data_IF_235433100448
#
_entry.id   IF_235433100448
#
_cell.length_a   1.000
_cell.length_b   1.000
_cell.length_c   1.000
_cell.angle_alpha   90.00
_cell.angle_beta   90.00
_cell.angle_gamma   90.00
#
_symmetry.space_group_name_H-M   'P 1'
#
loop_
_entity.id
_entity.type
_entity.pdbx_description
1 polymer ?
#
# COMPACT_ATOMS: atom_id res chain seq x y z
N UNK A 1 -45.42 63.13 35.72
CA UNK A 1 -44.92 64.55 35.36
C UNK A 1 -43.75 64.37 36.76
N UNK A 2 -43.11 65.26 36.57
CA UNK A 2 -41.99 65.93 37.66
C UNK A 2 -40.43 64.62 37.73
N UNK A 3 -39.43 64.86 37.31
CA UNK A 3 -38.55 66.01 37.75
C UNK A 3 -38.02 65.85 39.04
N UNK A 4 -36.52 65.42 39.29
CA UNK A 4 -35.11 65.57 38.28
C UNK A 4 -33.72 65.70 39.59
N UNK A 5 -33.02 64.74 38.46
CA UNK A 5 -31.23 65.85 39.37
C UNK A 5 -30.75 64.70 40.64
N UNK A 6 -29.65 63.83 39.95
CA UNK A 6 -29.03 64.42 39.64
C UNK A 6 -27.75 64.72 40.60
N UNK A 7 -26.54 64.42 41.00
CA UNK A 7 -24.95 65.23 40.99
C UNK A 7 -23.90 63.88 41.59
N UNK A 8 -23.19 63.49 40.39
CA UNK A 8 -21.50 63.48 40.64
C UNK A 8 -21.26 62.84 41.73
N UNK A 9 -19.97 62.38 41.42
CA UNK A 9 -18.69 62.47 41.13
C UNK A 9 -17.25 61.27 40.87
N UNK A 10 -17.18 61.50 39.79
CA UNK A 10 -15.52 60.86 39.57
C UNK A 10 -14.59 60.93 40.31
N UNK A 11 -13.67 60.32 40.67
CA UNK A 11 -12.18 60.13 41.13
C UNK A 11 -12.08 58.78 40.64
N UNK A 12 -11.55 58.64 39.48
CA UNK A 12 -10.16 58.47 39.16
C UNK A 12 -8.98 57.90 39.57
N UNK A 13 -8.42 57.01 38.74
CA UNK A 13 -7.46 56.19 39.74
C UNK A 13 -7.03 54.80 38.64
N UNK A 14 -6.66 55.16 37.37
CA UNK A 14 -4.90 54.86 36.81
C UNK A 14 -4.94 53.33 36.48
N UNK A 15 -5.16 52.54 35.74
CA UNK A 15 -4.67 52.19 35.02
C UNK A 15 -3.74 50.48 34.64
N UNK A 16 -4.68 49.53 34.13
CA UNK A 16 -3.61 48.66 33.34
C UNK A 16 -2.92 47.26 33.71
N UNK A 17 -3.02 46.19 33.63
CA UNK A 17 -2.15 45.12 33.63
C UNK A 17 -2.19 44.27 34.78
N UNK A 18 -2.80 42.89 34.91
CA UNK A 18 -2.03 41.77 34.85
C UNK A 18 -3.13 40.84 35.10
N UNK A 19 -3.44 40.36 33.62
CA UNK A 19 -4.00 38.85 32.62
C UNK A 19 -3.09 38.61 31.50
N UNK A 20 -2.13 37.79 32.21
CA UNK A 20 -1.99 36.38 32.11
C UNK A 20 -1.36 35.37 32.69
N UNK A 21 -1.90 34.90 33.46
CA UNK A 21 -0.96 33.87 33.83
C UNK A 21 -1.97 31.93 34.17
N UNK A 22 -3.17 31.79 34.04
CA UNK A 22 -3.90 30.33 33.94
C UNK A 22 -3.84 29.70 32.68
N UNK A 23 -3.02 29.50 31.70
CA UNK A 23 -3.13 29.10 30.61
C UNK A 23 -1.62 27.87 30.45
N UNK A 24 -1.39 26.99 31.28
CA UNK A 24 -0.71 26.27 30.83
C UNK A 24 -1.29 25.31 30.97
N UNK A 25 -1.74 24.72 30.40
CA UNK A 25 -2.53 23.64 29.69
C UNK A 25 -1.66 22.81 28.99
N UNK A 26 -0.88 22.15 29.21
CA UNK A 26 0.18 21.19 28.19
C UNK A 26 -0.96 20.65 27.10
N UNK A 27 -0.51 20.91 26.06
CA UNK A 27 -1.20 19.94 24.94
C UNK A 27 -0.20 18.92 24.60
N UNK A 28 -0.48 17.99 25.56
CA UNK A 28 0.26 17.09 25.07
C UNK A 28 -0.37 15.85 24.13
N UNK A 29 -0.41 15.97 23.07
CA UNK A 29 -0.87 15.23 21.94
C UNK A 29 -0.09 15.32 20.54
N UNK A 30 0.10 14.70 19.97
CA UNK A 30 0.28 14.73 18.41
C UNK A 30 1.72 14.30 18.40
N UNK A 31 2.38 13.79 19.01
CA UNK A 31 4.25 13.83 18.19
C UNK A 31 3.73 12.06 17.44
N UNK A 32 3.59 12.59 16.23
CA UNK A 32 3.73 12.00 15.20
C UNK A 32 5.40 11.25 15.04
N UNK A 33 5.42 10.03 16.03
CA UNK A 33 6.64 9.20 15.45
C UNK A 33 6.31 8.61 14.18
N UNK A 34 7.05 9.05 13.25
CA UNK A 34 7.41 8.34 11.94
C UNK A 34 7.77 7.02 12.35
N UNK A 35 7.40 6.32 12.79
CA UNK A 35 7.67 4.98 12.48
C UNK A 35 7.92 4.52 11.10
N UNK A 36 9.20 4.35 10.78
CA UNK A 36 9.99 3.72 9.84
C UNK A 36 9.67 2.80 9.25
N UNK A 37 8.69 2.74 8.96
CA UNK A 37 8.27 1.06 8.39
C UNK A 37 9.20 0.55 6.80
N UNK A 38 9.89 0.20 7.60
CA UNK A 38 11.30 -0.45 6.71
C UNK A 38 10.69 -0.01 4.55
N UNK A 39 10.93 0.88 4.35
CA UNK A 39 9.87 1.45 2.87
C UNK A 39 10.41 -0.06 1.71
N UNK A 40 9.07 -0.95 1.70
CA UNK A 40 9.29 -1.75 0.69
C UNK A 40 8.93 -1.03 -0.32
N UNK A 41 10.53 -1.35 -1.02
CA UNK A 41 10.35 -0.33 -1.96
C UNK A 41 9.60 -0.41 -2.78
N UNK A 42 9.19 0.99 -3.03
CA UNK A 42 8.34 1.29 -4.47
C UNK A 42 8.54 0.65 -6.11
N UNK A 43 8.41 -0.06 -6.32
CA UNK A 43 8.43 -0.37 -7.70
C UNK A 43 10.33 -0.87 -7.71
N UNK A 44 10.09 -2.22 -7.33
CA UNK A 44 11.31 -3.19 -8.39
C UNK A 44 10.37 -2.76 -9.55
N UNK A 45 11.32 -1.82 -10.54
CA UNK A 45 11.40 -1.98 -11.99
C UNK A 45 11.31 -3.19 -12.52
N UNK A 46 10.61 -3.76 -13.56
CA UNK A 46 10.34 -4.83 -14.09
C UNK A 46 11.33 -5.73 -14.56
N UNK A 47 12.74 -4.88 -14.62
CA UNK A 47 13.59 -4.46 -15.81
C UNK A 47 14.84 -5.95 -15.33
N UNK A 48 14.56 -6.38 -14.14
CA UNK A 48 15.53 -8.02 -13.46
C UNK A 48 15.08 -7.99 -12.64
N UNK A 49 13.81 -8.99 -12.97
CA UNK A 49 13.71 -10.20 -12.10
C UNK A 49 15.02 -11.07 -12.40
N UNK A 50 15.57 -11.64 -10.85
CA UNK A 50 16.69 -12.42 -10.77
C UNK A 50 16.54 -13.69 -11.49
N UNK A 51 17.08 -13.62 -12.43
CA UNK A 51 17.22 -14.87 -13.64
C UNK A 51 17.56 -16.19 -12.47
N UNK A 52 16.48 -17.01 -11.81
CA UNK A 52 16.78 -18.07 -11.59
C UNK A 52 17.36 -19.12 -12.37
N UNK A 53 18.39 -19.82 -11.92
CA UNK A 53 19.26 -21.09 -13.22
C UNK A 53 19.00 -22.21 -12.59
N UNK A 54 18.94 -22.36 -11.31
CA UNK A 54 18.28 -24.09 -10.94
C UNK A 54 16.98 -24.20 -10.57
N UNK A 55 16.51 -25.34 -10.44
CA UNK A 55 15.45 -25.61 -9.61
C UNK A 55 14.80 -25.40 -8.36
N UNK A 56 15.79 -25.69 -7.45
CA UNK A 56 15.73 -24.64 -6.05
C UNK A 56 15.55 -23.02 -6.36
N UNK A 57 16.82 -22.61 -6.89
CA UNK A 57 16.65 -20.79 -7.45
C UNK A 57 14.72 -20.75 -7.82
N UNK A 58 13.99 -21.49 -8.87
CA UNK A 58 13.08 -21.54 -9.28
C UNK A 58 11.80 -21.55 -8.33
N UNK A 59 12.08 -22.58 -7.11
CA UNK A 59 11.24 -22.96 -6.25
C UNK A 59 10.91 -21.32 -5.40
N UNK A 60 11.90 -21.26 -5.04
CA UNK A 60 12.42 -19.74 -3.71
C UNK A 60 11.67 -18.83 -5.17
N UNK A 61 11.82 -18.51 -5.79
CA UNK A 61 11.47 -17.50 -6.77
C UNK A 61 9.84 -17.65 -6.97
N UNK A 62 9.60 -18.76 -7.06
CA UNK A 62 7.68 -18.53 -6.69
C UNK A 62 7.19 -18.08 -5.17
N UNK A 63 8.07 -19.20 -4.73
CA UNK A 63 7.52 -18.92 -2.98
C UNK A 63 7.44 -17.38 -2.96
N UNK A 64 8.46 -17.07 -3.31
CA UNK A 64 8.81 -15.77 -3.03
C UNK A 64 7.68 -14.45 -3.67
N UNK A 65 7.53 -14.90 -4.54
CA UNK A 65 6.58 -14.26 -5.76
C UNK A 65 4.95 -14.61 -5.38
N UNK A 66 5.00 -15.38 -4.52
CA UNK A 66 3.26 -15.75 -3.59
C UNK A 66 3.46 -14.56 -3.11
N UNK A 67 4.21 -14.47 -2.39
CA UNK A 67 4.68 -13.95 -0.83
C UNK A 67 4.10 -12.42 -1.02
N UNK A 68 5.20 -12.11 -2.08
CA UNK A 68 4.75 -11.06 -2.17
C UNK A 68 3.52 -10.46 -2.97
N UNK A 69 2.78 -11.13 -3.92
CA UNK A 69 1.41 -11.25 -4.41
C UNK A 69 0.53 -10.88 -3.64
N UNK A 70 0.80 -11.81 -2.60
CA UNK A 70 -0.17 -11.77 -1.09
C UNK A 70 -0.47 -10.08 -0.31
N UNK A 71 1.09 -10.06 -0.19
CA UNK A 71 1.39 -8.73 0.86
C UNK A 71 0.97 -7.51 0.14
N UNK A 72 1.57 -7.36 -1.30
CA UNK A 72 1.45 -6.03 -2.30
C UNK A 72 -0.11 -6.10 -2.54
N UNK A 73 -0.77 -7.31 -2.30
CA UNK A 73 -2.58 -6.70 -2.62
C UNK A 73 -3.38 -6.68 -1.72
N UNK A 74 -3.11 -7.43 -0.22
CA UNK A 74 -3.41 -6.35 0.50
C UNK A 74 -3.68 -4.79 1.21
N UNK A 75 -1.95 -4.55 0.83
CA UNK A 75 -1.87 -3.19 1.03
C UNK A 75 -2.29 -2.23 -0.15
N UNK A 76 -2.28 -2.78 -1.28
CA UNK A 76 -2.38 -1.97 -2.46
C UNK A 76 -4.11 -2.17 -2.83
N UNK A 77 -4.97 -3.20 -2.80
CA UNK A 77 -6.06 -3.17 -3.09
C UNK A 77 -7.05 -2.04 -3.16
N UNK A 78 -6.83 -1.58 -2.46
CA UNK A 78 -8.20 -0.11 -2.73
C UNK A 78 -7.27 0.86 -3.69
N UNK A 79 -6.33 1.03 -4.07
CA UNK A 79 -5.43 2.13 -4.90
C UNK A 79 -5.62 0.69 -6.22
N UNK A 80 -5.36 -0.36 -6.29
CA UNK A 80 -5.80 -1.08 -7.82
C UNK A 80 -7.06 -0.59 -8.11
N UNK A 81 -8.14 -1.26 -7.30
CA UNK A 81 -9.27 -0.85 -7.76
C UNK A 81 -9.76 0.60 -8.25
N UNK A 82 -9.00 1.75 -7.57
CA UNK A 82 -9.21 3.33 -7.55
C UNK A 82 -9.01 3.52 -9.49
N UNK A 83 -7.98 2.96 -9.53
CA UNK A 83 -6.93 3.17 -10.60
C UNK A 83 -6.91 2.53 -12.14
N UNK A 84 -7.97 2.86 -13.05
CA UNK A 84 -8.47 2.61 -14.23
C UNK A 84 -6.91 1.87 -15.04
N UNK A 85 -6.07 2.90 -15.30
CA UNK A 85 -4.54 2.96 -16.18
C UNK A 85 -3.76 2.15 -15.65
N UNK A 86 -3.69 1.57 -14.27
CA UNK A 86 -2.78 0.91 -13.60
C UNK A 86 -3.02 -0.34 -13.42
N UNK A 87 -4.37 -1.37 -13.54
CA UNK A 87 -3.60 -2.59 -12.85
C UNK A 87 -3.42 -3.03 -13.63
N UNK A 88 -2.57 -2.91 -14.60
CA UNK A 88 -1.36 -3.98 -15.13
C UNK A 88 -0.10 -3.69 -14.40
N UNK A 89 -0.05 -2.12 -14.45
CA UNK A 89 1.03 -1.87 -13.30
C UNK A 89 1.12 -2.31 -12.20
N UNK A 90 -0.28 -2.60 -11.37
CA UNK A 90 -0.06 -2.69 -9.68
C UNK A 90 -0.59 -4.06 -9.57
N UNK A 91 -1.07 -5.20 -10.69
CA UNK A 91 -1.40 -6.61 -10.74
C UNK A 91 -0.91 -7.13 -11.58
N UNK A 92 0.58 -7.38 -11.62
CA UNK A 92 0.97 -7.92 -12.77
C UNK A 92 0.97 -9.23 -12.82
N UNK A 93 1.48 -10.33 -13.82
CA UNK A 93 1.16 -11.76 -13.86
C UNK A 93 2.39 -12.17 -14.18
N UNK A 94 2.76 -12.16 -12.25
CA UNK A 94 4.48 -12.91 -12.32
C UNK A 94 4.45 -14.18 -12.96
N UNK A 95 3.54 -14.83 -13.31
CA UNK A 95 3.50 -16.39 -13.51
C UNK A 95 3.80 -16.43 -14.86
N UNK A 96 3.44 -15.62 -15.49
CA UNK A 96 3.66 -16.04 -17.31
C UNK A 96 5.70 -15.57 -17.33
N UNK A 97 5.77 -14.78 -16.60
CA UNK A 97 7.32 -14.72 -16.63
C UNK A 97 8.16 -15.55 -15.97
N UNK A 98 7.62 -16.13 -14.94
CA UNK A 98 8.20 -17.28 -14.40
C UNK A 98 8.65 -17.95 -15.59
N UNK A 99 7.28 -18.56 -16.06
CA UNK A 99 6.64 -19.89 -17.01
C UNK A 99 7.64 -19.63 -17.98
N UNK A 100 8.12 -18.55 -18.39
CA UNK A 100 9.09 -17.65 -19.87
C UNK A 100 10.12 -18.77 -19.61
N UNK A 101 10.46 -18.07 -18.30
CA UNK A 101 11.95 -18.51 -17.81
C UNK A 101 12.52 -20.36 -17.80
N UNK A 102 11.21 -21.01 -17.20
CA UNK A 102 11.69 -22.92 -16.88
C UNK A 102 11.86 -23.01 -18.07
N UNK A 103 10.27 -22.75 -19.16
CA UNK A 103 10.24 -23.39 -20.47
C UNK A 103 11.77 -23.06 -21.02
N UNK A 104 12.44 -21.73 -21.10
CA UNK A 104 13.47 -21.50 -21.24
C UNK A 104 15.21 -22.71 -20.99
N UNK A 105 14.87 -22.23 -19.54
CA UNK A 105 16.05 -23.55 -18.94
C UNK A 105 15.58 -24.69 -19.24
N UNK A 106 14.38 -25.43 -19.04
CA UNK A 106 14.41 -26.81 -19.79
C UNK A 106 14.79 -26.72 -21.54
N UNK A 107 14.32 -26.10 -22.43
CA UNK A 107 14.84 -26.18 -23.71
C UNK A 107 16.34 -26.13 -23.94
N UNK A 108 16.91 -24.89 -22.82
CA UNK A 108 18.96 -25.07 -22.91
C UNK A 108 19.21 -26.65 -22.09
N UNK A 109 18.34 -27.64 -21.55
CA UNK A 109 18.70 -28.71 -20.82
C UNK A 109 19.29 -28.39 -19.44
N UNK A 110 19.05 -27.74 -18.55
CA UNK A 110 19.10 -27.40 -17.00
C UNK A 110 18.38 -27.85 -16.33
N UNK A 111 16.73 -27.91 -16.72
CA UNK A 111 16.08 -29.17 -16.36
C UNK A 111 15.09 -30.13 -16.67
N UNK A 112 15.50 -30.88 -15.88
CA UNK A 112 14.25 -32.74 -16.20
C UNK A 112 13.55 -32.07 -16.55
N UNK A 113 12.92 -32.83 -16.96
CA UNK A 113 11.21 -33.22 -17.72
C UNK A 113 10.20 -32.64 -16.37
N UNK A 114 10.61 -33.74 -15.18
CA UNK A 114 9.40 -34.02 -13.89
C UNK A 114 9.70 -32.63 -13.23
N UNK A 115 11.08 -32.00 -13.43
CA UNK A 115 11.47 -30.77 -12.89
C UNK A 115 10.53 -29.28 -13.44
N UNK A 116 10.53 -29.64 -14.07
CA UNK A 116 9.59 -28.92 -15.54
C UNK A 116 8.10 -28.92 -15.05
N UNK A 117 7.58 -29.70 -14.94
CA UNK A 117 6.44 -30.16 -15.23
C UNK A 117 5.56 -29.51 -13.47
N UNK A 118 6.60 -30.48 -12.65
CA UNK A 118 6.56 -29.75 -11.12
C UNK A 118 6.23 -28.52 -10.94
N UNK A 119 7.67 -27.62 -11.49
CA UNK A 119 7.61 -25.91 -11.47
C UNK A 119 5.95 -25.31 -12.38
N UNK A 120 6.29 -26.02 -13.70
CA UNK A 120 4.86 -25.58 -14.23
C UNK A 120 3.55 -25.69 -13.43
N UNK A 121 3.31 -26.41 -12.73
CA UNK A 121 1.86 -26.75 -11.35
C UNK A 121 2.45 -26.02 -10.77
N UNK A 122 3.36 -25.64 -10.25
CA UNK A 122 3.45 -24.54 -8.90
C UNK A 122 3.21 -22.96 -9.56
N UNK A 123 3.30 -22.68 -10.54
CA UNK A 123 3.18 -21.47 -11.31
C UNK A 123 1.65 -21.12 -11.73
N UNK A 124 0.94 -22.72 -11.40
CA UNK A 124 -0.70 -22.83 -11.85
C UNK A 124 -1.29 -21.91 -10.61
N UNK A 125 -0.93 -22.52 -9.53
CA UNK A 125 -1.07 -21.88 -8.03
C UNK A 125 -0.75 -20.51 -8.02
N UNK A 126 0.36 -19.99 -8.62
CA UNK A 126 0.62 -18.52 -9.07
C UNK A 126 -0.74 -17.47 -9.40
N UNK A 127 -1.28 -18.43 -10.97
CA UNK A 127 -1.84 -18.09 -11.63
C UNK A 127 -3.70 -18.24 -11.28
N UNK A 128 -3.95 -19.07 -10.44
CA UNK A 128 -5.09 -19.06 -9.50
C UNK A 128 -5.05 -17.72 -8.50
N UNK A 129 -3.81 -17.57 -7.83
CA UNK A 129 -4.17 -16.33 -7.00
C UNK A 129 -3.98 -15.00 -7.62
N UNK A 130 -3.39 -14.87 -8.63
CA UNK A 130 -3.91 -13.51 -9.41
C UNK A 130 -5.05 -13.21 -9.76
N UNK A 131 -5.95 -15.20 -10.20
CA UNK A 131 -7.10 -14.52 -10.76
C UNK A 131 -7.68 -14.41 -9.57
N UNK A 132 -7.69 -14.74 -8.57
CA UNK A 132 -8.55 -14.68 -7.26
C UNK A 132 -9.04 -13.22 -6.87
N UNK A 133 -7.48 -12.64 -6.62
CA UNK A 133 -7.45 -11.23 -6.22
C UNK A 133 -7.83 -10.42 -7.57
N UNK A 134 -7.88 -10.18 -8.95
CA UNK A 134 -8.61 -9.92 -10.04
C UNK A 134 -10.17 -9.49 -10.09
N UNK A 135 -10.78 -10.93 -9.44
CA UNK A 135 -11.85 -11.22 -8.89
C UNK A 135 -12.29 -10.39 -7.91
N UNK A 136 -11.72 -9.84 -6.99
CA UNK A 136 -11.77 -9.17 -5.68
C UNK A 136 -12.15 -7.67 -6.38
N UNK A 137 -10.91 -7.67 -7.04
CA UNK A 137 -10.72 -6.16 -7.45
C UNK A 137 -11.92 -5.79 -8.45
N UNK A 138 -12.20 -6.24 -9.31
CA UNK A 138 -13.45 -6.03 -10.12
C UNK A 138 -14.58 -5.87 -9.71
N UNK A 139 -15.29 -7.07 -8.44
CA UNK A 139 -16.37 -6.69 -7.44
C UNK A 139 -15.91 -5.12 -6.87
N UNK A 140 -15.02 -4.74 -6.26
CA UNK A 140 -14.74 -3.55 -5.46
C UNK A 140 -14.95 -2.46 -6.42
N UNK A 141 -14.25 -2.00 -7.24
CA UNK A 141 -14.53 -1.56 -8.76
C UNK A 141 -16.34 -1.24 -8.69
N UNK A 142 -17.06 -2.83 -9.28
CA UNK A 142 -18.40 -2.42 -9.36
C UNK A 142 -18.86 -1.82 -7.89
N UNK A 143 -18.79 -2.13 -7.04
CA UNK A 143 -19.15 -1.96 -5.52
C UNK A 143 -18.93 0.24 -5.74
N UNK A 144 -17.71 0.51 -6.00
CA UNK A 144 -17.49 1.77 -6.71
C UNK A 144 -17.78 2.80 -7.14
N UNK A 145 -18.56 1.92 -8.14
CA UNK A 145 -19.20 2.54 -9.27
C UNK A 145 -18.52 2.63 -10.42
N UNK A 146 -17.07 2.30 -10.28
CA UNK A 146 -15.99 2.90 -11.60
C UNK A 146 -16.56 1.63 -12.76
N UNK A 147 -15.95 2.25 -13.86
CA UNK A 147 -16.11 2.04 -15.42
C UNK A 147 -15.42 0.61 -15.42
N UNK A 148 -15.18 -0.51 -15.59
CA UNK A 148 -14.61 -1.65 -16.12
C UNK A 148 -13.11 -1.53 -17.13
#
# INVERSE_FOLDING_TARGET
MNLAICTKRLTSGKILLLFPLLFAIIPFFCGCLPQRVPNPSPFRSTSETPSAKTYHEFLSLIEQSEFWMKENFERKEFLIARSPKQEMILHQRVDLRIREQILKRFSEGYLLEQEKDHLLSRCSDLRELWQNQRKRITLKRFQLGLPR
#
